data_IF_229805410672
#
_entry.id   IF_229805410672
#
_cell.length_a   1.000
_cell.length_b   1.000
_cell.length_c   1.000
_cell.angle_alpha   90.00
_cell.angle_beta   90.00
_cell.angle_gamma   90.00
#
_symmetry.space_group_name_H-M   'P 1'
#
loop_
_entity.id
_entity.type
_entity.pdbx_description
1 polymer ?
#
# COMPACT_ATOMS: atom_id res chain seq x y z
N UNK A 1 9.98 46.09 -32.58
CA UNK A 1 10.54 45.14 -32.12
C UNK A 1 9.46 44.74 -30.92
N UNK A 2 8.50 43.64 -31.10
CA UNK A 2 7.44 43.85 -30.17
C UNK A 2 7.76 42.22 -29.60
N UNK A 3 8.01 42.39 -28.32
CA UNK A 3 8.81 41.26 -27.59
C UNK A 3 7.46 40.59 -26.49
N UNK A 4 6.95 39.24 -26.59
CA UNK A 4 5.46 38.95 -26.67
C UNK A 4 5.54 38.89 -25.00
N UNK A 5 4.19 39.17 -24.77
CA UNK A 5 3.61 38.75 -23.35
C UNK A 5 3.80 37.23 -23.01
N UNK A 6 4.25 36.58 -22.05
CA UNK A 6 4.39 34.96 -21.81
C UNK A 6 3.15 35.04 -20.96
N UNK A 7 2.05 34.42 -21.39
CA UNK A 7 0.70 34.09 -20.67
C UNK A 7 1.12 32.78 -20.01
N UNK A 8 2.15 33.01 -18.54
CA UNK A 8 1.66 32.13 -17.38
C UNK A 8 0.54 31.42 -17.61
N UNK A 9 0.22 30.57 -17.65
CA UNK A 9 -0.77 29.73 -17.49
C UNK A 9 -0.39 28.63 -16.33
N UNK A 10 -1.35 29.51 -15.00
CA UNK A 10 -1.33 28.34 -13.88
C UNK A 10 -1.28 27.32 -13.78
N UNK A 11 -0.74 26.21 -13.14
CA UNK A 11 -0.40 24.58 -13.68
C UNK A 11 -1.78 24.68 -12.51
N UNK A 12 -2.43 23.27 -13.71
CA UNK A 12 -3.31 22.83 -12.50
C UNK A 12 -3.72 21.56 -11.61
N UNK A 13 -2.72 21.64 -10.73
CA UNK A 13 -2.13 21.14 -9.62
C UNK A 13 -2.60 21.74 -7.71
N UNK A 14 -3.03 22.88 -8.07
CA UNK A 14 -3.91 22.50 -6.39
C UNK A 14 -5.92 22.47 -6.58
N UNK A 15 -5.75 21.49 -5.94
CA UNK A 15 -7.12 20.73 -5.52
C UNK A 15 -7.45 19.65 -6.11
N UNK A 16 -6.66 18.50 -5.60
CA UNK A 16 -7.46 17.25 -4.73
C UNK A 16 -8.06 17.20 -4.28
N UNK A 17 -9.27 16.75 -4.25
CA UNK A 17 -10.39 16.51 -3.19
C UNK A 17 -9.58 15.42 -2.12
N UNK A 18 -10.22 15.66 -1.16
CA UNK A 18 -9.65 14.94 0.25
C UNK A 18 -9.52 13.28 -0.49
N UNK A 19 -9.05 12.72 -0.15
CA UNK A 19 -8.24 11.19 -0.89
C UNK A 19 -9.03 10.52 -0.13
N UNK A 20 -10.15 9.13 -1.00
CA UNK A 20 -11.00 8.65 -0.46
C UNK A 20 -10.49 8.25 0.45
N UNK A 21 -11.36 7.77 1.89
CA UNK A 21 -10.39 6.49 2.71
C UNK A 21 -10.31 5.23 2.33
N UNK A 22 -8.82 5.29 2.50
CA UNK A 22 -7.98 4.31 1.75
C UNK A 22 -8.50 2.95 2.88
N UNK A 23 -9.25 2.18 2.60
CA UNK A 23 -8.93 0.67 3.26
C UNK A 23 -7.63 0.08 3.31
N UNK A 24 -7.12 -0.62 4.37
CA UNK A 24 -5.85 -1.28 4.75
C UNK A 24 -6.11 -2.84 4.76
N UNK A 25 -5.08 -3.52 3.63
CA UNK A 25 -4.97 -4.52 3.87
C UNK A 25 -3.51 -5.09 4.60
N UNK A 26 -4.08 -6.04 5.23
CA UNK A 26 -2.01 -6.84 5.97
C UNK A 26 -2.71 -8.23 5.67
N UNK A 27 -1.20 -8.65 5.46
CA UNK A 27 -0.98 -10.47 5.14
C UNK A 27 0.42 -10.18 5.90
N UNK A 28 0.18 -11.33 6.42
CA UNK A 28 1.65 -11.88 7.55
C UNK A 28 1.99 -13.45 6.93
N UNK A 29 2.88 -13.59 6.86
CA UNK A 29 3.87 -14.78 5.94
C UNK A 29 4.69 -15.56 6.96
N UNK A 30 4.49 -16.86 7.35
CA UNK A 30 6.31 -17.26 7.25
C UNK A 30 7.33 -16.90 6.27
N UNK A 31 8.23 -16.31 6.61
CA UNK A 31 9.45 -16.03 5.76
C UNK A 31 9.37 -14.93 4.51
N UNK A 32 9.93 -14.37 3.91
CA UNK A 32 9.78 -13.14 2.84
C UNK A 32 9.40 -13.91 1.34
N UNK A 33 9.95 -14.82 0.78
CA UNK A 33 9.48 -15.21 -0.15
C UNK A 33 8.02 -15.32 -0.33
N UNK A 34 7.49 -15.88 0.53
CA UNK A 34 5.95 -15.78 0.58
C UNK A 34 4.60 -14.42 0.36
N UNK A 35 5.54 -13.57 0.87
CA UNK A 35 5.30 -12.21 1.49
C UNK A 35 5.59 -11.42 0.15
N UNK A 36 6.53 -11.63 -0.68
CA UNK A 36 6.96 -11.02 -2.19
C UNK A 36 5.78 -11.55 -3.37
N UNK A 37 5.83 -13.31 -2.63
CA UNK A 37 4.39 -13.67 -3.71
C UNK A 37 3.08 -12.88 -3.73
N UNK A 38 2.43 -12.85 -2.40
CA UNK A 38 1.69 -12.55 -1.66
C UNK A 38 1.45 -10.80 -2.52
N UNK A 39 2.83 -9.90 -2.44
CA UNK A 39 2.47 -8.47 -2.98
C UNK A 39 2.07 -8.44 -4.26
N UNK A 40 3.01 -9.88 -5.25
CA UNK A 40 2.54 -9.51 -6.46
C UNK A 40 1.30 -10.24 -6.90
N UNK A 41 0.99 -11.20 -6.48
CA UNK A 41 -0.71 -11.78 -6.33
C UNK A 41 -1.82 -10.23 -5.92
N UNK A 42 -1.62 -10.14 -4.92
CA UNK A 42 -2.32 -8.69 -4.33
C UNK A 42 -2.60 -7.85 -5.64
N UNK A 43 -1.49 -7.12 -6.18
CA UNK A 43 -1.28 -6.27 -7.00
C UNK A 43 -1.68 -6.14 -8.55
N UNK A 44 -1.79 -7.55 -8.89
CA UNK A 44 -1.78 -8.06 -9.98
C UNK A 44 -3.74 -8.22 -9.79
N UNK A 45 -4.41 -8.87 -9.18
CA UNK A 45 -5.34 -9.12 -8.87
C UNK A 45 -6.83 -7.96 -8.82
N UNK A 46 -6.24 -6.81 -8.26
CA UNK A 46 -7.03 -5.78 -8.17
C UNK A 46 -6.32 -4.04 -8.23
N UNK A 47 -6.84 -2.93 -8.30
CA UNK A 47 -6.54 -1.89 -8.37
C UNK A 47 -6.07 -1.39 -7.13
N UNK A 48 -4.90 -1.81 -6.43
CA UNK A 48 -4.55 -1.61 -5.00
C UNK A 48 -3.13 -1.33 -4.98
N UNK A 49 -2.91 -0.27 -4.30
CA UNK A 49 -1.37 -0.09 -4.20
C UNK A 49 -0.53 -0.71 -2.90
N UNK A 50 0.30 -1.53 -3.58
CA UNK A 50 1.42 -1.85 -2.08
C UNK A 50 2.48 -1.05 -1.64
N UNK A 51 1.85 -0.50 -0.43
CA UNK A 51 2.73 0.16 0.35
C UNK A 51 4.09 -0.65 0.82
N UNK A 52 4.49 -1.57 0.70
CA UNK A 52 5.56 -2.18 1.58
C UNK A 52 5.41 -3.21 2.00
N UNK A 53 6.44 -4.24 2.83
CA UNK A 53 6.29 -4.98 4.02
C UNK A 53 7.31 -4.58 5.31
N UNK A 54 6.70 -5.04 6.04
CA UNK A 54 7.56 -4.99 7.68
C UNK A 54 7.65 -6.61 8.26
N UNK A 55 8.89 -6.21 8.42
CA UNK A 55 9.51 -7.48 8.95
C UNK A 55 9.34 -7.35 10.40
N UNK A 56 8.60 -8.37 11.00
CA UNK A 56 7.80 -8.36 12.46
C UNK A 56 9.00 -8.67 13.92
N UNK A 57 10.25 -8.67 13.10
CA UNK A 57 10.96 -9.07 14.22
C UNK A 57 11.03 -10.73 14.98
N UNK A 58 11.10 -11.43 14.03
CA UNK A 58 10.38 -12.61 15.30
C UNK A 58 9.92 -14.14 14.09
N UNK A 59 10.30 -15.36 14.42
CA UNK A 59 9.72 -16.01 13.91
C UNK A 59 9.91 -16.07 12.15
N UNK A 60 10.49 -15.36 11.54
CA UNK A 60 10.95 -14.92 10.41
C UNK A 60 9.55 -14.55 9.91
N UNK A 61 8.56 -13.90 10.22
CA UNK A 61 7.43 -13.10 10.06
C UNK A 61 7.80 -11.88 9.06
N UNK A 62 6.83 -11.46 8.12
CA UNK A 62 7.11 -10.88 6.99
C UNK A 62 5.18 -10.38 6.84
N UNK A 63 4.68 -9.02 7.55
CA UNK A 63 3.92 -8.75 6.77
C UNK A 63 3.73 -7.33 5.40
N UNK A 64 3.15 -7.94 4.30
CA UNK A 64 2.89 -6.70 3.39
C UNK A 64 1.40 -5.90 3.34
N UNK A 65 1.85 -4.95 3.19
CA UNK A 65 0.55 -3.57 3.47
C UNK A 65 0.04 -3.03 2.17
N UNK A 66 -0.81 -3.74 2.18
CA UNK A 66 -2.14 -2.89 0.72
C UNK A 66 -3.08 -2.15 0.96
N UNK A 67 -2.95 -0.69 0.07
CA UNK A 67 -4.41 0.05 0.17
C UNK A 67 -5.14 0.61 -1.06
N UNK A 68 -6.15 0.28 -0.71
CA UNK A 68 -7.15 1.24 -2.13
C UNK A 68 -8.65 0.87 -1.49
N UNK A 69 -9.55 0.92 -2.60
CA UNK A 69 -10.84 0.70 -2.28
C UNK A 69 -10.91 -0.32 -1.47
N UNK A 70 -11.89 -0.23 -0.30
CA UNK A 70 -12.78 -1.84 0.63
C UNK A 70 -12.71 -2.89 -0.04
N UNK A 71 -13.35 -2.63 -1.38
CA UNK A 71 -13.61 -4.22 -2.53
C UNK A 71 -12.59 -4.73 -3.25
N UNK A 72 -11.63 -3.70 -3.73
CA UNK A 72 -10.30 -3.85 -4.26
C UNK A 72 -9.19 -4.75 -3.36
N UNK A 73 -9.29 -3.97 -1.99
CA UNK A 73 -8.68 -4.59 -0.91
C UNK A 73 -8.97 -5.78 -0.46
N UNK A 74 -10.33 -6.49 -0.51
CA UNK A 74 -10.67 -7.73 -0.11
C UNK A 74 -10.35 -8.57 -1.32
N UNK A 75 -10.80 -8.30 -2.32
CA UNK A 75 -10.54 -9.50 -3.81
C UNK A 75 -8.63 -9.64 -3.30
N UNK A 76 -7.52 -7.94 -3.52
CA UNK A 76 -6.21 -8.24 -3.46
C UNK A 76 -5.72 -9.38 -1.77
N UNK A 77 -6.57 -9.32 -1.03
CA UNK A 77 -6.25 -10.22 0.39
C UNK A 77 -6.15 -11.63 0.33
N UNK A 78 -7.12 -11.74 -0.40
CA UNK A 78 -8.20 -13.02 -0.83
C UNK A 78 -6.80 -13.92 -2.02
N UNK A 79 -6.59 -13.10 -3.11
CA UNK A 79 -5.62 -13.75 -3.91
C UNK A 79 -4.21 -13.85 -3.40
N UNK A 80 -3.65 -12.96 -2.44
CA UNK A 80 -2.66 -12.68 -1.67
C UNK A 80 -2.11 -14.25 -0.93
N UNK A 81 -3.46 -14.60 -0.14
CA UNK A 81 -3.76 -16.07 1.10
C UNK A 81 -3.46 -16.70 0.15
N UNK A 82 -4.37 -16.97 -1.22
CA UNK A 82 -4.02 -18.23 -1.95
C UNK A 82 -2.87 -18.59 -2.61
N UNK A 83 -2.22 -17.29 -3.16
CA UNK A 83 -0.39 -17.67 -4.30
C UNK A 83 0.60 -17.99 -2.87
N UNK A 84 0.03 -17.12 -1.76
CA UNK A 84 1.13 -17.15 -0.60
C UNK A 84 1.00 -18.32 0.13
N UNK A 85 -0.12 -19.04 -0.08
CA UNK A 85 -0.51 -20.76 0.93
C UNK A 85 0.37 -21.44 -0.11
N UNK A 86 0.50 -21.54 -1.23
CA UNK A 86 1.39 -22.27 -2.04
C UNK A 86 2.80 -22.49 -1.65
N UNK A 87 3.57 -21.28 -1.63
CA UNK A 87 4.99 -20.99 -1.55
C UNK A 87 5.20 -21.57 0.04
N UNK A 88 4.73 -21.02 0.82
CA UNK A 88 4.61 -20.76 2.76
C UNK A 88 3.11 -20.66 3.36
N UNK A 89 3.24 -20.82 4.46
CA UNK A 89 2.38 -20.25 5.40
C UNK A 89 1.61 -19.22 5.58
N UNK A 90 0.59 -18.61 5.57
CA UNK A 90 0.20 -17.43 5.47
C UNK A 90 -0.34 -17.78 7.21
N UNK A 91 0.21 -16.62 8.19
CA UNK A 91 0.54 -16.57 9.34
C UNK A 91 -1.34 -15.83 9.68
N UNK A 92 -1.25 -14.92 9.11
CA UNK A 92 -2.59 -13.64 9.28
C UNK A 92 -3.10 -13.25 8.18
N UNK A 93 -4.10 -12.58 8.19
CA UNK A 93 -4.80 -11.79 6.85
C UNK A 93 -5.83 -10.63 7.65
N UNK A 94 -5.79 -9.57 7.50
CA UNK A 94 -6.36 -8.83 8.26
C UNK A 94 -7.01 -7.55 6.78
N UNK A 95 -8.61 -7.21 6.89
CA UNK A 95 -8.94 -6.21 5.65
C UNK A 95 -9.64 -5.18 6.63
N UNK A 96 -9.33 -3.66 6.97
CA UNK A 96 -9.60 -2.76 7.54
C UNK A 96 -10.25 -1.83 6.95
N UNK A 97 -11.29 -1.56 6.42
CA UNK A 97 -12.11 -0.67 5.55
C UNK A 97 -12.09 1.04 5.86
N UNK A 98 -12.19 1.20 6.92
CA UNK A 98 -11.37 2.66 7.27
C UNK A 98 -10.44 2.36 8.35
N UNK A 99 -9.11 2.12 8.62
CA UNK A 99 -8.15 2.64 9.38
C UNK A 99 -8.17 3.82 10.61
N UNK A 100 -8.56 3.95 11.58
CA UNK A 100 -8.32 5.34 11.91
C UNK A 100 -6.89 6.11 11.80
N UNK A 101 -7.10 7.43 12.00
CA UNK A 101 -5.99 7.81 11.28
C UNK A 101 -4.90 7.96 12.44
N UNK A 102 -4.83 7.55 13.64
CA UNK A 102 -4.41 7.55 14.34
C UNK A 102 -2.97 6.14 14.07
N UNK A 103 -3.75 5.29 13.84
CA UNK A 103 -3.05 4.16 13.08
C UNK A 103 -2.35 4.54 11.64
N UNK A 104 -1.85 5.44 11.22
CA UNK A 104 -1.19 5.90 9.97
C UNK A 104 0.36 5.96 10.15
N UNK A 105 0.84 6.58 11.25
CA UNK A 105 2.42 6.64 11.41
C UNK A 105 2.81 5.21 11.44
N UNK A 106 1.71 4.33 12.22
CA UNK A 106 2.15 2.48 12.22
C UNK A 106 1.94 1.69 11.09
N UNK A 107 0.98 2.20 10.14
CA UNK A 107 0.83 1.70 8.98
C UNK A 107 2.00 1.95 7.93
N UNK A 108 2.65 3.53 7.62
CA UNK A 108 3.54 3.96 6.93
C UNK A 108 4.68 4.07 7.91
N UNK A 109 5.13 3.72 9.14
CA UNK A 109 6.24 3.95 10.03
C UNK A 109 7.76 3.28 8.69
N UNK A 110 9.02 4.29 9.27
CA UNK A 110 10.09 3.88 8.63
C UNK A 110 10.71 2.30 8.62
N UNK A 111 10.06 1.39 9.28
CA UNK A 111 10.76 0.38 9.24
C UNK A 111 9.91 -0.54 7.41
N UNK A 112 8.45 -0.26 7.16
CA UNK A 112 8.28 -0.45 6.05
C UNK A 112 9.00 -0.52 5.16
N UNK A 113 9.48 -1.53 4.68
CA UNK A 113 10.64 -1.59 3.58
C UNK A 113 9.63 -1.57 2.07
N UNK A 114 10.47 -0.67 1.26
CA UNK A 114 9.35 -0.58 -0.08
C UNK A 114 8.25 0.86 0.10
N UNK A 115 8.25 1.28 1.11
CA UNK A 115 7.47 2.60 1.25
C UNK A 115 7.92 3.37 0.34
N UNK A 116 7.29 3.42 -1.14
CA UNK A 116 7.43 4.80 -1.84
C UNK A 116 7.36 6.53 -1.27
N UNK A 117 7.77 7.14 -2.39
CA UNK A 117 7.39 9.08 -1.92
C UNK A 117 6.24 8.71 -1.30
N UNK A 118 5.30 8.83 -2.50
CA UNK A 118 4.05 8.77 -2.57
C UNK A 118 2.94 8.21 -0.92
N UNK A 119 3.98 7.08 -0.40
CA UNK A 119 3.48 6.65 0.97
C UNK A 119 4.56 7.35 2.18
N UNK A 120 5.20 8.53 1.88
CA UNK A 120 5.88 8.63 3.42
C UNK A 120 4.93 9.93 3.83
N UNK A 121 4.17 10.81 3.49
CA UNK A 121 3.05 11.70 3.39
C UNK A 121 4.45 12.74 3.41
N UNK A 122 5.57 13.02 2.48
CA UNK A 122 6.41 14.32 2.17
C UNK A 122 5.87 14.85 1.09
N UNK A 123 4.94 16.01 1.85
CA UNK A 123 4.85 17.16 0.54
C UNK A 123 5.99 17.91 0.60
N UNK A 124 6.41 18.00 -0.50
CA UNK A 124 7.79 18.86 -0.59
C UNK A 124 7.15 20.57 0.21
#
# INVERSE_FOLDING_TARGET
MPRQRSSRRPSRAADSAPEAPRALGLLETYGYTAAIQAADAAAKAADVTVLGYHLTRGKGWVCVKIEGSVAAVQVAVEAAREWAGRVNQVVATQVIARPDDETTPLIRSRETVGLGPRARGEMD
#
